data_IF_516250204849
#
_entry.id   IF_516250204849
#
_cell.length_a   1.000
_cell.length_b   1.000
_cell.length_c   1.000
_cell.angle_alpha   90.00
_cell.angle_beta   90.00
_cell.angle_gamma   90.00
#
_symmetry.space_group_name_H-M   'P 1'
#
loop_
_entity.id
_entity.type
_entity.pdbx_description
1 polymer ?
#
# COMPACT_ATOMS: atom_id res chain seq x y z
N UNK A 1 17.09 16.28 -2.04
CA UNK A 1 16.27 16.94 -2.51
C UNK A 1 15.03 16.54 -2.43
N UNK A 2 14.74 15.81 -1.16
CA UNK A 2 13.10 15.61 -0.96
C UNK A 2 11.97 16.68 -0.58
N UNK A 3 12.05 17.71 -0.88
CA UNK A 3 11.47 18.85 0.12
C UNK A 3 10.60 19.47 -0.90
N UNK A 4 9.71 18.85 -2.07
CA UNK A 4 8.55 19.56 -3.03
C UNK A 4 7.23 19.43 -2.39
N UNK A 5 7.05 18.65 -1.48
CA UNK A 5 5.78 18.39 -1.16
C UNK A 5 5.63 18.88 0.96
N UNK A 6 6.99 19.03 1.42
CA UNK A 6 7.34 18.88 3.05
C UNK A 6 6.37 20.79 3.18
N UNK A 7 6.92 21.48 2.52
CA UNK A 7 6.43 23.25 2.96
C UNK A 7 4.98 23.13 3.16
N UNK A 8 4.35 22.71 1.61
CA UNK A 8 2.93 22.49 1.48
C UNK A 8 2.29 22.01 2.89
N UNK A 9 2.54 20.79 3.38
CA UNK A 9 1.91 19.99 4.12
C UNK A 9 1.86 20.55 5.47
N UNK A 10 3.43 21.20 5.96
CA UNK A 10 3.88 21.57 6.71
C UNK A 10 2.85 22.62 7.16
N UNK A 11 2.38 23.58 6.47
CA UNK A 11 1.91 25.04 6.41
C UNK A 11 0.49 24.79 7.07
N UNK A 12 -0.05 23.67 6.07
CA UNK A 12 -1.30 22.97 6.21
C UNK A 12 -2.17 22.72 7.79
N UNK A 13 -0.87 22.00 8.20
CA UNK A 13 -0.70 21.35 9.62
C UNK A 13 -0.79 22.42 10.66
N UNK A 14 0.01 23.59 10.31
CA UNK A 14 0.59 24.72 11.31
C UNK A 14 -1.00 25.30 11.05
N UNK A 15 -1.91 25.98 10.32
CA UNK A 15 -2.46 26.08 10.18
C UNK A 15 -4.05 25.74 10.86
N UNK A 16 -3.93 24.32 10.57
CA UNK A 16 -4.85 23.29 11.58
C UNK A 16 -4.78 23.69 13.19
N UNK A 17 -3.33 23.83 13.81
CA UNK A 17 -3.24 23.63 14.90
C UNK A 17 -3.50 25.41 15.67
N UNK A 18 -3.25 26.01 14.80
CA UNK A 18 -3.47 28.04 14.71
C UNK A 18 -5.19 27.60 15.05
N UNK A 19 -5.69 27.36 14.12
CA UNK A 19 -7.00 26.97 14.66
C UNK A 19 -8.03 26.19 15.61
N UNK A 20 -6.86 25.38 16.50
CA UNK A 20 -7.36 24.72 17.08
C UNK A 20 -8.12 23.88 17.01
N UNK A 21 -8.22 23.34 15.72
CA UNK A 21 -8.88 22.37 14.92
C UNK A 21 -8.43 20.65 15.38
N UNK A 22 -8.83 19.56 15.22
CA UNK A 22 -8.22 18.60 15.71
C UNK A 22 -7.71 18.26 14.33
N UNK A 23 -6.45 17.31 14.86
CA UNK A 23 -5.22 17.34 13.84
C UNK A 23 -6.05 15.94 12.60
N UNK A 24 -6.22 16.67 11.62
CA UNK A 24 -6.41 15.59 10.33
C UNK A 24 -5.16 15.67 9.33
N UNK A 25 -4.51 14.61 8.79
CA UNK A 25 -3.47 13.92 8.02
C UNK A 25 -3.82 14.75 6.84
N UNK A 26 -5.12 14.21 6.19
CA UNK A 26 -5.63 14.44 5.02
C UNK A 26 -6.37 15.58 5.07
N UNK A 27 -6.35 16.62 4.75
CA UNK A 27 -7.37 18.07 4.56
C UNK A 27 -7.90 17.85 3.80
N UNK A 28 -9.03 18.63 3.37
CA UNK A 28 -9.61 18.92 1.62
C UNK A 28 -8.64 19.10 0.94
N UNK A 29 -7.52 20.46 1.13
CA UNK A 29 -6.57 20.85 0.21
C UNK A 29 -5.38 19.79 0.03
N UNK A 30 -4.85 18.72 1.37
CA UNK A 30 -4.14 17.79 0.76
C UNK A 30 -4.79 16.64 -0.33
N UNK A 31 -5.94 16.52 0.31
CA UNK A 31 -6.74 15.20 -0.79
C UNK A 31 -6.30 16.16 -2.39
N UNK A 32 -7.15 17.52 -2.55
CA UNK A 32 -7.17 17.94 -3.95
C UNK A 32 -5.66 17.96 -4.36
N UNK A 33 -4.85 17.75 -3.29
CA UNK A 33 -3.60 18.15 -4.46
C UNK A 33 -3.11 16.41 -4.61
N UNK A 34 -3.28 15.65 -3.54
CA UNK A 34 -3.06 14.23 -3.83
C UNK A 34 -3.54 13.96 -4.90
N UNK A 35 -4.80 14.02 -5.08
CA UNK A 35 -6.16 14.01 -6.23
C UNK A 35 -5.23 14.19 -7.73
N UNK A 36 -4.43 15.25 -7.53
CA UNK A 36 -3.99 15.47 -9.06
C UNK A 36 -2.71 14.69 -9.16
N UNK A 37 -2.09 14.03 -8.06
CA UNK A 37 -0.75 13.38 -8.58
C UNK A 37 -1.79 11.39 -9.10
N UNK A 38 -2.68 11.24 -8.65
CA UNK A 38 -3.63 10.07 -8.84
C UNK A 38 -4.27 10.64 -10.79
N UNK A 39 -3.96 11.69 -11.47
CA UNK A 39 -5.13 11.56 -12.51
C UNK A 39 -4.54 10.69 -13.28
N UNK A 40 -5.22 10.61 -14.51
CA UNK A 40 -4.29 9.92 -16.01
C UNK A 40 -4.09 8.49 -15.19
N UNK A 41 -4.07 7.50 -14.32
CA UNK A 41 -3.48 6.28 -14.11
C UNK A 41 -4.17 5.16 -15.51
N UNK A 42 -3.36 4.60 -15.65
CA UNK A 42 -3.91 3.31 -16.66
C UNK A 42 -4.17 2.53 -15.75
N UNK A 43 -5.32 1.64 -16.00
CA UNK A 43 -6.13 0.06 -15.23
C UNK A 43 -5.11 -0.43 -14.40
N UNK A 44 -3.74 -0.73 -14.94
CA UNK A 44 -2.63 -1.16 -14.24
C UNK A 44 -1.90 -0.69 -13.57
N UNK A 45 -1.60 0.69 -13.27
CA UNK A 45 -1.30 1.26 -12.31
C UNK A 45 -2.28 1.87 -11.81
N UNK A 46 -3.24 1.66 -11.70
CA UNK A 46 -4.52 2.42 -10.79
C UNK A 46 -4.90 0.63 -9.66
N UNK A 47 -4.95 -0.64 -10.38
CA UNK A 47 -4.81 -1.92 -10.00
C UNK A 47 -3.61 -1.89 -8.60
N UNK A 48 -2.79 -1.89 -9.23
CA UNK A 48 -1.09 -2.24 -8.41
C UNK A 48 -0.94 -0.69 -7.16
N UNK A 49 -1.39 0.36 -7.28
CA UNK A 49 -1.54 1.54 -6.49
C UNK A 49 -2.98 1.04 -5.19
N UNK A 50 -3.92 0.53 -6.22
CA UNK A 50 -4.43 -0.32 -4.84
C UNK A 50 -4.17 -1.37 -3.92
N UNK A 51 -3.80 -2.36 -4.61
CA UNK A 51 -2.81 -3.59 -4.11
C UNK A 51 -2.11 -2.84 -2.97
N UNK A 52 -1.09 -2.01 -3.51
CA UNK A 52 0.10 -1.63 -2.64
C UNK A 52 -0.81 -0.77 -1.39
N UNK A 53 -1.83 0.24 -1.58
CA UNK A 53 -2.52 0.77 -0.62
C UNK A 53 -2.88 0.01 0.58
N UNK A 54 -2.85 -1.02 0.61
CA UNK A 54 -3.75 -2.08 1.62
C UNK A 54 -2.23 -2.76 2.43
N UNK A 55 -1.38 -2.20 1.64
CA UNK A 55 0.21 -3.18 2.78
C UNK A 55 0.50 -2.29 3.91
N UNK A 56 1.06 -3.09 4.74
CA UNK A 56 1.62 -2.11 5.89
C UNK A 56 3.47 -1.53 5.76
N UNK A 57 3.91 -2.94 5.16
CA UNK A 57 5.52 -3.07 4.42
C UNK A 57 6.12 -2.86 3.19
N UNK A 58 6.56 -2.51 2.66
CA UNK A 58 6.94 -2.71 1.48
C UNK A 58 6.49 -3.82 0.71
N UNK A 59 6.31 -3.79 -1.04
CA UNK A 59 5.90 -5.33 -1.03
C UNK A 59 7.11 -6.19 -2.19
N UNK A 60 7.25 -7.19 -2.40
CA UNK A 60 8.11 -7.47 -2.84
C UNK A 60 8.11 -7.56 -4.81
N UNK A 61 8.82 -7.56 -5.07
CA UNK A 61 8.13 -7.78 -6.86
C UNK A 61 7.82 -9.21 -7.38
N UNK A 62 8.93 -10.14 -6.76
CA UNK A 62 8.20 -12.03 -6.78
C UNK A 62 6.87 -11.86 -6.02
N UNK A 63 6.29 -11.70 -4.86
CA UNK A 63 5.20 -11.72 -4.40
C UNK A 63 4.45 -11.00 -5.38
N UNK A 64 4.11 -9.41 -5.73
CA UNK A 64 3.18 -8.96 -6.79
C UNK A 64 3.09 -9.35 -7.85
N UNK A 65 3.90 -10.03 -8.43
CA UNK A 65 4.12 -10.93 -10.01
C UNK A 65 3.02 -12.00 -9.79
N UNK A 66 2.83 -12.81 -8.60
CA UNK A 66 1.68 -13.76 -7.96
C UNK A 66 0.69 -13.40 -7.91
N UNK A 67 0.75 -12.14 -7.38
CA UNK A 67 -0.50 -11.59 -6.64
C UNK A 67 -1.27 -10.95 -7.68
N UNK A 68 -1.03 -10.05 -8.75
CA UNK A 68 -1.50 -10.00 -9.76
C UNK A 68 -1.34 -10.58 -10.92
N UNK A 69 -0.89 -11.78 -10.88
CA UNK A 69 -0.82 -12.61 -12.13
C UNK A 69 -0.46 -12.06 -13.26
N UNK A 70 0.37 -11.62 -13.20
CA UNK A 70 1.13 -10.72 -14.03
C UNK A 70 2.85 -10.93 -14.81
N UNK A 71 3.23 -11.15 -15.99
CA UNK A 71 4.36 -11.34 -16.29
C UNK A 71 5.46 -10.22 -15.31
N UNK A 72 6.66 -10.75 -14.99
CA UNK A 72 7.24 -9.99 -14.71
C UNK A 72 7.82 -8.30 -15.53
N UNK A 73 8.16 -8.29 -16.96
CA UNK A 73 8.11 -7.40 -17.61
C UNK A 73 6.91 -6.55 -18.07
N UNK A 74 5.42 -7.26 -17.84
CA UNK A 74 4.51 -5.84 -17.63
C UNK A 74 4.49 -5.49 -16.39
N UNK A 75 4.91 -5.93 -15.00
CA UNK A 75 5.21 -5.41 -14.28
C UNK A 75 5.82 -4.51 -13.69
N UNK A 76 7.10 -4.74 -14.42
CA UNK A 76 7.97 -3.61 -14.34
C UNK A 76 8.08 -2.46 -15.07
N UNK A 77 7.08 -2.52 -16.28
CA UNK A 77 6.72 -1.47 -16.61
C UNK A 77 6.04 -0.75 -16.42
N UNK A 78 4.92 -1.58 -15.37
CA UNK A 78 3.63 -0.46 -14.97
C UNK A 78 4.54 -0.08 -14.01
N UNK A 79 5.46 -0.22 -12.85
CA UNK A 79 6.34 0.13 -11.95
C UNK A 79 7.57 1.47 -11.99
N UNK A 80 7.82 1.24 -13.78
CA UNK A 80 8.75 2.52 -13.73
C UNK A 80 7.69 3.61 -14.11
N UNK A 81 6.47 2.87 -14.78
CA UNK A 81 5.85 4.21 -15.33
C UNK A 81 5.18 5.40 -13.84
N UNK A 82 4.91 4.84 -12.70
CA UNK A 82 4.92 4.65 -11.79
C UNK A 82 5.40 6.12 -10.90
N UNK A 83 6.86 5.56 -10.95
CA UNK A 83 8.11 5.76 -10.67
C UNK A 83 8.31 6.81 -11.35
N UNK A 84 8.42 7.27 -12.93
CA UNK A 84 8.21 8.25 -13.42
C UNK A 84 7.35 9.53 -13.05
N UNK A 85 5.89 9.48 -12.69
CA UNK A 85 4.67 10.17 -11.87
C UNK A 85 5.21 10.10 -10.53
N UNK A 86 6.70 9.72 -9.88
CA UNK A 86 6.78 9.88 -8.31
C UNK A 86 5.61 9.52 -7.41
N UNK A 87 5.07 8.61 -8.20
CA UNK A 87 4.01 7.47 -7.36
C UNK A 87 4.88 6.58 -6.24
N UNK A 88 5.82 5.42 -7.07
CA UNK A 88 6.44 4.79 -6.32
C UNK A 88 7.83 5.02 -6.32
N UNK A 89 8.52 4.33 -5.30
CA UNK A 89 9.58 3.94 -5.19
C UNK A 89 10.40 2.51 -5.37
N UNK A 90 11.53 2.66 -5.73
CA UNK A 90 11.86 0.92 -5.81
C UNK A 90 13.16 0.87 -4.51
N UNK A 91 13.76 -0.28 -3.84
CA UNK A 91 14.79 -0.53 -2.46
C UNK A 91 15.24 -1.59 -2.88
N UNK A 92 15.90 -1.77 -2.50
CA UNK A 92 16.94 -3.27 -2.69
C UNK A 92 17.02 -3.20 -0.83
N UNK A 93 16.22 -4.58 -0.43
CA UNK A 93 16.70 -5.19 0.26
C UNK A 93 16.83 -6.45 0.94
N UNK A 94 17.79 -6.66 1.51
CA UNK A 94 18.41 -7.96 1.11
C UNK A 94 18.26 -8.84 0.26
N UNK A 95 18.93 -8.23 -0.91
CA UNK A 95 19.24 -9.22 -2.05
C UNK A 95 17.65 -9.07 -2.99
N UNK A 96 16.21 -8.45 -2.66
CA UNK A 96 15.27 -8.55 -2.95
C UNK A 96 14.98 -6.81 -3.47
N UNK A 97 14.07 -6.88 -4.51
CA UNK A 97 13.85 -5.33 -5.15
C UNK A 97 12.08 -5.59 -4.19
N UNK A 98 11.98 -4.41 -3.35
CA UNK A 98 10.43 -4.34 -2.73
C UNK A 98 10.09 -2.88 -3.52
N UNK A 99 9.37 -2.79 -3.39
CA UNK A 99 8.16 -1.21 -4.05
C UNK A 99 6.93 -1.08 -2.82
N UNK A 100 7.46 0.28 -2.74
CA UNK A 100 6.11 1.14 -2.00
C UNK A 100 5.81 2.44 -2.36
N UNK A 101 4.75 2.98 -1.59
CA UNK A 101 4.96 4.54 -2.27
C UNK A 101 5.45 5.52 -1.87
N UNK A 102 5.66 6.59 -2.33
CA UNK A 102 7.08 7.36 -2.52
C UNK A 102 7.09 8.30 -1.58
N UNK A 103 5.66 8.29 -1.04
CA UNK A 103 5.15 9.54 0.41
C UNK A 103 3.86 8.56 1.49
N UNK A 104 4.06 8.74 2.42
CA UNK A 104 3.04 7.81 3.43
C UNK A 104 1.70 8.53 3.11
N UNK A 105 1.34 9.67 3.18
CA UNK A 105 0.41 10.41 2.63
C UNK A 105 -0.47 9.99 1.65
N UNK A 106 0.38 9.87 0.34
CA UNK A 106 -0.24 9.10 -0.27
C UNK A 106 -0.81 7.61 -0.32
N UNK A 107 -0.16 6.88 0.17
CA UNK A 107 -0.60 5.84 0.31
C UNK A 107 -1.77 5.49 1.21
N UNK A 108 -2.04 6.42 2.12
CA UNK A 108 -2.92 6.62 3.27
C UNK A 108 -4.36 7.38 2.37
N UNK A 109 -4.05 8.21 1.77
CA UNK A 109 -4.88 8.73 0.17
C UNK A 109 -5.22 7.73 -0.87
N UNK A 110 -4.66 7.15 -0.83
CA UNK A 110 -4.90 5.91 -1.95
C UNK A 110 -5.94 4.97 -1.22
N UNK A 111 -5.46 4.90 -0.07
CA UNK A 111 -6.58 4.18 0.75
C UNK A 111 -7.82 4.48 0.85
N UNK A 112 -7.62 6.05 1.13
CA UNK A 112 -8.82 6.05 1.81
C UNK A 112 -10.13 6.18 0.55
N UNK A 113 -9.74 6.29 -0.80
CA UNK A 113 -9.99 6.30 -1.98
C UNK A 113 -11.46 5.24 -2.21
N UNK A 114 -10.64 4.03 -1.63
CA UNK A 114 -11.14 2.69 -1.80
C UNK A 114 -12.82 2.68 -0.77
N UNK A 115 -13.59 2.25 -1.96
CA UNK A 115 -14.58 1.74 -1.21
C UNK A 115 -14.38 0.76 -0.29
N UNK A 116 -15.31 0.43 0.71
CA UNK A 116 -15.27 -0.27 1.99
C UNK A 116 -15.49 -2.22 1.34
N UNK A 117 -16.50 -2.17 0.22
CA UNK A 117 -16.10 -3.32 -0.41
C UNK A 117 -14.71 -3.89 -1.23
N UNK A 118 -14.19 -2.84 -2.14
CA UNK A 118 -13.31 -2.68 -2.64
C UNK A 118 -12.01 -3.14 -1.55
N UNK A 119 -12.01 -2.49 -0.30
CA UNK A 119 -10.45 -3.14 0.49
C UNK A 119 -10.91 -4.17 0.95
N UNK A 120 -12.13 -4.91 1.56
CA UNK A 120 -12.59 -6.01 1.63
C UNK A 120 -11.87 -7.02 0.79
N UNK A 121 -11.89 -6.98 -0.14
CA UNK A 121 -11.79 -7.69 -1.20
C UNK A 121 -10.27 -8.00 -1.86
N UNK A 122 -9.38 -6.46 -1.51
CA UNK A 122 -7.83 -6.33 -2.16
C UNK A 122 -7.37 -7.57 -0.55
N UNK A 123 -7.78 -7.12 0.82
CA UNK A 123 -7.21 -7.42 1.42
C UNK A 123 -6.97 -9.22 1.71
N UNK A 124 -8.53 -9.64 0.96
CA UNK A 124 -8.55 -11.07 0.87
C UNK A 124 -8.16 -12.20 -0.23
N UNK A 125 -8.07 -10.81 -1.00
CA UNK A 125 -7.20 -11.38 -2.18
C UNK A 125 -5.23 -11.11 -1.79
N UNK A 126 -4.89 -10.31 -1.02
CA UNK A 126 -3.96 -10.41 -0.40
C UNK A 126 -3.55 -11.52 0.71
N UNK A 127 -4.23 -11.59 1.05
CA UNK A 127 -4.41 -13.29 2.59
C UNK A 127 -4.22 -14.54 1.52
N UNK A 128 -5.00 -14.39 0.73
CA UNK A 128 -4.63 -15.98 -0.39
C UNK A 128 -3.81 -16.00 -0.71
N UNK A 129 -2.94 -14.75 -1.62
CA UNK A 129 -1.84 -14.65 -2.16
C UNK A 129 -0.81 -15.10 -1.26
N UNK A 130 -0.95 -14.78 -0.16
CA UNK A 130 0.28 -15.35 0.94
C UNK A 130 0.20 -16.19 1.58
N UNK A 131 -1.20 -16.72 1.79
CA UNK A 131 -1.46 -18.59 2.18
C UNK A 131 -0.50 -19.00 1.48
N UNK A 132 -0.39 -18.90 -0.10
CA UNK A 132 0.12 -19.59 -1.08
C UNK A 132 1.69 -19.78 -0.92
N UNK A 133 2.25 -18.51 -0.55
CA UNK A 133 3.63 -18.56 0.13
C UNK A 133 4.39 -18.70 1.39
N UNK A 134 3.36 -19.57 2.13
CA UNK A 134 4.18 -19.78 3.43
C UNK A 134 4.50 -21.52 3.25
N UNK A 135 4.83 -22.09 2.37
CA UNK A 135 5.73 -23.15 2.03
C UNK A 135 7.31 -22.67 2.09
N UNK A 136 7.77 -21.54 2.11
CA UNK A 136 8.86 -20.53 1.80
C UNK A 136 9.47 -20.83 3.57
N UNK A 137 10.39 -21.14 3.81
CA UNK A 137 11.38 -20.79 5.41
C UNK A 137 11.35 -19.58 5.49
N UNK A 138 11.99 -18.97 4.69
CA UNK A 138 12.54 -17.49 5.19
C UNK A 138 11.13 -16.49 4.86
N UNK A 139 10.33 -16.75 5.24
CA UNK A 139 9.25 -15.84 5.73
C UNK A 139 8.01 -16.25 6.66
N UNK A 140 8.55 -17.39 7.55
CA UNK A 140 7.21 -17.96 7.96
C UNK A 140 6.63 -17.18 9.40
N UNK A 141 7.23 -16.26 10.37
CA UNK A 141 6.53 -15.48 10.93
C UNK A 141 6.18 -14.34 11.09
N UNK A 142 6.83 -13.57 10.16
CA UNK A 142 6.90 -12.25 9.48
C UNK A 142 4.90 -12.72 8.65
N UNK A 143 4.87 -13.53 7.72
CA UNK A 143 4.04 -13.66 6.37
C UNK A 143 2.69 -13.88 7.49
N UNK A 144 2.59 -14.98 8.78
CA UNK A 144 1.56 -15.36 9.34
C UNK A 144 1.08 -13.89 10.07
N UNK A 145 1.96 -13.17 10.68
CA UNK A 145 1.28 -11.67 11.37
C UNK A 145 0.75 -11.24 9.90
N UNK A 146 0.84 -11.11 8.89
CA UNK A 146 0.58 -10.03 7.70
C UNK A 146 -0.66 -10.94 7.12
N UNK A 147 -0.85 -12.34 6.87
CA UNK A 147 -2.27 -13.04 6.97
C UNK A 147 -2.78 -12.62 7.70
N UNK A 148 -2.86 -13.03 8.46
CA UNK A 148 -3.72 -12.61 9.96
C UNK A 148 -4.36 -11.28 10.03
N UNK A 149 -3.83 -10.24 9.74
CA UNK A 149 -3.79 -8.77 9.67
C UNK A 149 -4.93 -8.44 8.36
N UNK A 150 -4.35 -8.91 6.92
CA UNK A 150 -5.41 -8.98 6.07
C UNK A 150 -6.62 -10.03 5.89
N UNK A 151 -6.60 -10.94 6.67
CA UNK A 151 -8.08 -11.34 7.04
C UNK A 151 -8.88 -10.49 8.14
N UNK A 152 -8.47 -9.94 9.45
CA UNK A 152 -8.85 -9.19 9.85
C UNK A 152 -9.70 -7.98 8.84
N UNK A 153 -9.02 -7.23 8.29
CA UNK A 153 -9.40 -6.07 7.87
C UNK A 153 -10.25 -6.51 6.44
N UNK A 154 -10.39 -8.17 6.06
CA UNK A 154 -11.31 -8.49 4.71
C UNK A 154 -12.63 -8.87 5.35
N UNK A 155 -12.31 -9.10 7.04
CA UNK A 155 -13.41 -9.06 7.95
C UNK A 155 -13.92 -10.82 7.95
N UNK A 156 -12.92 -11.42 7.77
CA UNK A 156 -12.65 -12.82 8.37
C UNK A 156 -12.33 -13.61 9.76
N UNK A 157 -12.74 -13.02 10.84
CA UNK A 157 -12.04 -13.25 12.37
C UNK A 157 -11.89 -14.69 12.53
N UNK A 158 -12.35 -15.48 11.78
CA UNK A 158 -12.04 -17.11 12.03
C UNK A 158 -10.84 -17.23 11.93
N UNK A 159 -10.50 -16.72 10.35
CA UNK A 159 -8.95 -17.01 9.77
C UNK A 159 -8.16 -16.14 10.63
N UNK A 160 -8.59 -15.12 11.30
CA UNK A 160 -7.50 -14.24 11.48
C UNK A 160 -6.89 -14.88 12.73
N UNK A 161 -7.92 -15.30 13.69
CA UNK A 161 -7.79 -15.60 14.78
C UNK A 161 -6.86 -16.86 14.69
N UNK A 162 -6.71 -17.58 13.85
CA UNK A 162 -6.70 -19.27 13.03
C UNK A 162 -4.88 -19.14 12.92
N UNK A 163 -4.36 -17.64 12.49
CA UNK A 163 -3.23 -17.07 11.81
C UNK A 163 -2.34 -16.31 13.15
N UNK A 164 -3.51 -15.77 13.82
CA UNK A 164 -2.69 -14.81 15.40
C UNK A 164 -2.15 -16.15 15.97
N UNK A 165 -2.86 -17.29 16.13
CA UNK A 165 -2.34 -18.41 17.08
C UNK A 165 -1.62 -19.19 17.03
N UNK A 166 -1.12 -19.46 14.96
CA UNK A 166 -0.04 -19.80 15.02
C UNK A 166 1.44 -19.33 15.17
N UNK A 167 1.60 -18.09 15.32
CA UNK A 167 2.00 -16.91 15.32
C UNK A 167 3.10 -16.84 17.15
N UNK A 168 2.12 -17.30 17.55
CA UNK A 168 2.65 -17.10 19.34
C UNK A 168 3.46 -18.20 19.71
#
# INVERSE_FOLDING_TARGET
>A
RVSQGIPFFLSEYAEQLLRGEKFQPLTPAIKAKLSLKLDHLSSGEEELLDYLACFREPASLSFLTKLLALPVEDLVEIIEALRQKRLLIEVEEEDRLVVNFSQELLQIYAYERLSIAKRRMLHHQIAQSMEECLGDPLYHSQLLNEIAYHYKMSKQPIKSLEYELHYL
#
